data_IF_905597851136
#
_entry.id   IF_905597851136
#
_cell.length_a   1.000
_cell.length_b   1.000
_cell.length_c   1.000
_cell.angle_alpha   90.00
_cell.angle_beta   90.00
_cell.angle_gamma   90.00
#
_symmetry.space_group_name_H-M   'P 1'
#
loop_
_entity.id
_entity.type
_entity.pdbx_description
1 polymer ?
#
# COMPACT_ATOMS: atom_id res chain seq x y z
N UNK A 1 4.88 -2.16 41.23
CA UNK A 1 5.40 -3.25 41.16
C UNK A 1 5.42 -3.45 42.66
N UNK A 2 4.45 -4.54 43.61
CA UNK A 2 4.86 -4.68 44.92
C UNK A 2 4.48 -6.02 45.83
N UNK A 3 5.53 -6.58 46.52
CA UNK A 3 5.85 -7.71 47.27
C UNK A 3 4.69 -7.78 48.14
N UNK A 4 3.74 -8.79 48.36
CA UNK A 4 2.97 -8.82 49.17
C UNK A 4 2.86 -10.63 49.69
N UNK A 5 2.55 -10.58 51.65
CA UNK A 5 2.29 -11.76 52.06
C UNK A 5 1.21 -12.46 51.61
N UNK A 6 0.64 -13.51 51.15
CA UNK A 6 -0.16 -14.02 51.05
C UNK A 6 -0.99 -14.96 51.64
N UNK A 7 -1.41 -14.93 53.46
CA UNK A 7 -1.73 -15.44 54.57
C UNK A 7 -2.84 -16.10 53.79
N UNK A 8 -4.01 -15.49 53.24
CA UNK A 8 -5.36 -16.46 52.64
C UNK A 8 -5.26 -17.42 51.36
N UNK A 9 -4.49 -16.84 50.49
CA UNK A 9 -4.24 -17.25 48.80
C UNK A 9 -3.09 -17.91 48.74
N UNK A 10 -1.85 -17.88 49.68
CA UNK A 10 -0.63 -18.66 49.39
C UNK A 10 0.09 -18.58 48.38
N UNK A 11 0.52 -19.74 47.20
CA UNK A 11 1.44 -19.09 45.90
C UNK A 11 0.29 -18.65 44.85
N UNK A 12 0.12 -17.38 44.72
CA UNK A 12 -1.26 -17.57 43.76
C UNK A 12 -0.39 -16.55 42.46
N UNK A 13 -0.89 -17.25 41.28
CA UNK A 13 -0.75 -17.09 39.83
C UNK A 13 -1.74 -16.33 39.55
N UNK A 14 -2.35 -15.47 39.28
CA UNK A 14 -3.83 -14.95 38.71
C UNK A 14 -3.74 -13.97 38.36
N UNK A 15 -4.83 -13.14 37.43
CA UNK A 15 -5.17 -12.10 37.06
C UNK A 15 -6.34 -11.69 37.84
N UNK A 16 -6.58 -10.48 38.30
CA UNK A 16 -7.67 -9.71 38.81
C UNK A 16 -8.02 -8.23 38.40
N UNK A 17 -8.37 -7.67 37.49
CA UNK A 17 -8.90 -6.81 37.08
C UNK A 17 -7.90 -6.07 36.13
N UNK A 18 -7.00 -5.10 37.22
CA UNK A 18 -6.14 -4.40 36.66
C UNK A 18 -4.43 -4.67 36.89
N UNK A 19 -4.73 -5.97 38.41
CA UNK A 19 -3.18 -6.48 39.15
C UNK A 19 -3.20 -7.63 38.11
N UNK A 20 -2.02 -8.40 37.43
CA UNK A 20 -1.72 -9.83 37.61
C UNK A 20 -0.80 -10.16 38.75
N UNK A 21 -1.30 -11.23 40.03
CA UNK A 21 -0.09 -11.44 41.04
C UNK A 21 0.35 -12.93 40.07
N UNK A 22 1.71 -12.84 40.37
CA UNK A 22 2.49 -14.14 39.90
C UNK A 22 3.96 -14.21 41.71
N UNK A 23 4.25 -15.41 41.51
CA UNK A 23 5.05 -16.12 42.22
C UNK A 23 5.92 -15.87 41.41
N UNK A 24 7.32 -15.43 41.96
CA UNK A 24 8.76 -15.13 41.37
C UNK A 24 9.45 -15.47 42.44
N UNK A 25 11.24 -15.74 42.36
CA UNK A 25 12.02 -15.69 43.35
C UNK A 25 11.54 -15.53 45.09
N UNK A 26 10.64 -17.24 44.84
CA UNK A 26 9.71 -17.22 45.94
C UNK A 26 9.77 -16.28 47.24
N UNK A 27 8.96 -15.17 46.19
CA UNK A 27 8.13 -14.20 46.72
C UNK A 27 6.53 -14.12 45.73
N UNK A 28 5.33 -13.47 46.78
CA UNK A 28 4.30 -13.29 45.43
C UNK A 28 4.60 -11.64 45.50
N UNK A 29 4.42 -11.41 43.93
CA UNK A 29 4.37 -9.88 43.51
C UNK A 29 3.31 -9.63 42.60
N UNK A 30 2.50 -8.40 43.22
CA UNK A 30 1.44 -7.63 42.47
C UNK A 30 2.15 -6.84 41.68
N UNK A 31 2.12 -7.07 40.09
CA UNK A 31 2.04 -6.30 38.97
C UNK A 31 1.05 -5.42 38.54
N UNK A 32 1.08 -4.31 38.01
CA UNK A 32 -0.12 -3.50 37.20
C UNK A 32 -0.20 -4.23 35.56
N UNK A 33 -1.17 -4.77 35.60
CA UNK A 33 -1.52 -4.71 34.10
C UNK A 33 -1.23 -3.66 33.42
N UNK A 34 -0.15 -3.71 32.12
CA UNK A 34 0.33 -2.71 31.48
C UNK A 34 -0.79 -2.56 30.37
N UNK A 35 -1.37 -1.15 30.65
CA UNK A 35 -2.66 -0.86 29.28
C UNK A 35 -1.80 -0.43 28.73
N UNK A 36 -1.96 -0.86 27.09
CA UNK A 36 -1.97 -0.41 26.23
C UNK A 36 -2.30 0.88 26.10
N UNK A 37 -2.04 2.07 25.69
CA UNK A 37 -2.32 3.48 25.34
C UNK A 37 -2.54 3.31 23.86
N UNK A 38 -4.08 3.14 23.21
CA UNK A 38 -4.07 3.62 21.43
C UNK A 38 -3.32 5.09 21.83
N UNK A 39 -2.16 5.62 21.11
CA UNK A 39 -2.20 6.73 20.59
C UNK A 39 -2.87 6.73 19.48
N UNK A 40 -3.42 7.80 18.69
CA UNK A 40 -4.16 8.47 18.00
C UNK A 40 -2.69 9.08 17.04
N UNK A 41 -2.50 7.73 15.43
CA UNK A 41 -1.52 8.06 14.80
C UNK A 41 -1.62 9.71 14.57
N UNK A 42 -0.28 10.14 14.17
CA UNK A 42 0.22 11.50 13.93
C UNK A 42 -0.17 11.73 12.39
N UNK A 43 -0.39 13.37 12.47
CA UNK A 43 -1.44 13.58 11.02
C UNK A 43 -0.01 12.74 9.72
N UNK A 44 1.16 13.09 9.88
CA UNK A 44 1.96 12.73 8.85
C UNK A 44 2.35 11.62 8.75
N UNK A 45 1.96 10.22 9.49
CA UNK A 45 1.41 9.21 9.58
C UNK A 45 0.11 8.90 8.93
N UNK A 46 -1.05 9.42 9.08
CA UNK A 46 -2.46 9.58 8.21
C UNK A 46 -1.80 9.97 6.68
N UNK A 47 -1.31 10.57 6.12
CA UNK A 47 -0.51 10.73 5.33
C UNK A 47 0.02 9.98 4.27
N UNK A 48 0.92 9.36 4.74
CA UNK A 48 1.67 8.44 4.77
C UNK A 48 0.61 7.15 4.10
N UNK A 49 -0.25 6.75 5.41
CA UNK A 49 -1.34 5.76 5.04
C UNK A 49 -2.38 6.23 3.99
N UNK A 50 -2.54 7.27 3.16
CA UNK A 50 -3.08 8.00 2.48
C UNK A 50 -2.41 8.06 1.09
N UNK A 51 -1.26 8.01 0.88
CA UNK A 51 -0.38 7.76 0.18
C UNK A 51 -0.46 6.39 -0.18
N UNK A 52 0.13 5.44 0.79
CA UNK A 52 0.07 3.97 0.57
C UNK A 52 -1.48 3.55 0.02
N UNK A 53 -2.29 3.93 0.45
CA UNK A 53 -3.52 3.39 0.50
C UNK A 53 -4.27 3.30 -1.27
N UNK A 54 -3.65 4.42 -1.75
CA UNK A 54 -3.80 5.07 -3.13
C UNK A 54 -3.08 4.46 -4.37
N UNK A 55 -2.29 4.42 -3.89
CA UNK A 55 -0.67 3.66 -5.01
C UNK A 55 -0.98 1.93 -5.04
N UNK A 56 -1.36 1.48 -3.36
CA UNK A 56 -1.68 0.17 -3.68
C UNK A 56 -2.51 0.01 -4.61
N UNK A 57 -3.84 0.35 -4.18
CA UNK A 57 -5.23 0.10 -4.75
C UNK A 57 -4.92 0.29 -5.97
N UNK A 58 -4.00 1.48 -6.55
CA UNK A 58 -4.27 1.85 -8.18
C UNK A 58 -2.87 0.60 -8.53
N UNK A 59 -2.47 0.08 -8.51
CA UNK A 59 -1.18 -1.01 -8.60
C UNK A 59 -2.27 -2.48 -8.44
N UNK A 60 -2.93 -2.87 -7.51
CA UNK A 60 -3.72 -3.77 -7.84
C UNK A 60 -4.44 -4.23 -8.59
N UNK A 61 -5.23 -3.17 -9.32
CA UNK A 61 -5.94 -3.09 -10.84
C UNK A 61 -5.08 -3.14 -12.38
N UNK A 62 -3.90 -2.70 -11.76
CA UNK A 62 -3.05 -2.91 -13.15
C UNK A 62 -1.95 -3.71 -12.65
N UNK A 63 -2.14 -5.24 -11.72
CA UNK A 63 -1.23 -6.48 -11.58
C UNK A 63 -0.87 -6.88 -12.83
N UNK A 64 -1.18 -7.19 -13.71
CA UNK A 64 -0.60 -7.93 -14.47
C UNK A 64 0.57 -6.92 -15.65
N UNK A 65 0.30 -5.50 -15.64
CA UNK A 65 1.34 -4.87 -15.94
C UNK A 65 2.14 -4.48 -14.82
N UNK A 66 2.22 -4.79 -13.88
CA UNK A 66 3.30 -4.70 -12.68
C UNK A 66 4.31 -5.52 -12.74
N UNK A 67 3.34 -6.64 -13.24
CA UNK A 67 4.04 -8.31 -12.71
C UNK A 67 5.12 -8.27 -14.17
N UNK A 68 4.59 -7.93 -15.16
CA UNK A 68 5.62 -7.96 -16.36
C UNK A 68 6.68 -6.25 -16.11
N UNK A 69 5.96 -5.41 -15.89
CA UNK A 69 7.27 -4.17 -15.37
C UNK A 69 8.29 -4.53 -14.67
N UNK A 70 7.87 -5.22 -13.34
CA UNK A 70 8.74 -5.17 -12.47
C UNK A 70 9.47 -6.62 -12.48
N UNK A 71 9.50 -7.85 -13.00
CA UNK A 71 9.68 -8.99 -13.11
C UNK A 71 11.01 -8.95 -13.01
N UNK A 72 11.95 -9.68 -11.80
CA UNK A 72 12.82 -9.74 -11.61
C UNK A 72 13.49 -9.09 -10.68
N UNK A 73 13.15 -8.19 -10.06
CA UNK A 73 13.32 -6.57 -9.64
C UNK A 73 13.44 -6.78 -8.29
N UNK A 74 14.60 -6.42 -7.72
CA UNK A 74 15.10 -6.52 -6.17
C UNK A 74 14.75 -7.89 -5.09
N UNK A 75 14.81 -7.61 -4.15
CA UNK A 75 14.85 -8.74 -3.04
C UNK A 75 13.32 -8.84 -2.18
N UNK A 76 12.10 -9.33 -3.28
CA UNK A 76 11.00 -9.10 -3.35
C UNK A 76 10.24 -9.67 -4.05
N UNK A 77 8.80 -9.32 -3.92
CA UNK A 77 7.69 -9.08 -5.30
C UNK A 77 7.80 -7.58 -5.99
N UNK A 78 7.47 -8.35 -7.36
CA UNK A 78 7.26 -7.34 -8.30
C UNK A 78 6.52 -5.71 -7.93
N UNK A 79 5.54 -6.43 -7.45
CA UNK A 79 4.75 -4.92 -6.74
C UNK A 79 4.78 -4.27 -5.78
N UNK A 80 6.15 -4.95 -4.59
CA UNK A 80 7.07 -4.13 -3.57
C UNK A 80 7.72 -3.48 -4.38
N UNK A 81 8.64 -3.65 -5.57
CA UNK A 81 9.45 -3.12 -6.17
C UNK A 81 8.70 -1.56 -6.91
N UNK A 82 7.52 -1.68 -7.57
CA UNK A 82 6.37 -1.04 -8.08
C UNK A 82 5.68 -0.02 -6.75
N UNK A 83 5.70 -0.65 -5.42
CA UNK A 83 5.45 0.48 -4.62
C UNK A 83 6.17 1.25 -4.07
N UNK A 84 7.42 0.61 -3.89
CA UNK A 84 8.92 1.58 -3.54
C UNK A 84 9.06 2.86 -4.62
N UNK A 85 9.59 2.27 -6.01
CA UNK A 85 9.87 3.28 -6.54
C UNK A 85 9.41 4.74 -7.30
N UNK A 86 7.45 4.10 -6.80
CA UNK A 86 6.77 4.82 -7.00
C UNK A 86 5.70 5.90 -5.82
N UNK A 87 6.10 5.46 -4.62
CA UNK A 87 5.96 6.66 -3.59
C UNK A 87 5.98 7.74 -3.15
N UNK A 88 7.31 8.58 -4.15
CA UNK A 88 6.99 9.77 -4.24
C UNK A 88 6.52 9.89 -5.09
N UNK A 89 6.00 9.59 -6.40
CA UNK A 89 5.24 10.39 -7.11
C UNK A 89 3.59 10.53 -6.60
N UNK A 90 3.83 10.10 -5.39
CA UNK A 90 1.92 10.39 -4.84
C UNK A 90 2.10 11.68 -3.96
N UNK A 91 1.29 12.60 -4.08
CA UNK A 91 1.04 13.87 -3.93
C UNK A 91 0.52 13.96 -2.46
N UNK A 92 0.72 14.68 -1.56
CA UNK A 92 -1.15 14.66 -0.93
C UNK A 92 -0.89 15.88 -0.87
N UNK A 93 -2.95 16.46 -1.33
CA UNK A 93 -3.32 17.54 -1.23
C UNK A 93 -4.01 18.26 -0.36
N UNK A 94 -4.47 18.99 -0.23
CA UNK A 94 -5.46 19.67 0.58
C UNK A 94 -6.87 18.67 0.71
N UNK A 95 -7.61 18.21 2.07
CA UNK A 95 -8.60 17.48 2.38
C UNK A 95 -8.00 16.19 2.65
N UNK A 96 -7.08 15.48 2.57
CA UNK A 96 -6.72 14.23 3.19
C UNK A 96 -6.86 13.28 1.88
N UNK A 97 -6.29 13.70 0.55
CA UNK A 97 -6.33 13.17 -0.74
C UNK A 97 -5.10 12.79 -1.20
N UNK A 98 -4.99 11.85 -1.05
CA UNK A 98 -3.32 11.70 -2.59
C UNK A 98 -3.40 10.83 -3.34
N UNK A 99 -3.11 12.08 -4.45
CA UNK A 99 -2.87 12.10 -6.29
C UNK A 99 -1.71 11.00 -6.62
N UNK A 100 -1.79 10.22 -7.81
CA UNK A 100 -0.40 10.28 -8.10
C UNK A 100 -0.32 10.96 -9.96
N UNK A 101 0.96 11.20 -9.79
CA UNK A 101 0.68 11.81 -10.71
C UNK A 101 1.45 10.67 -12.26
N UNK A 102 0.28 10.45 -12.58
CA UNK A 102 1.18 9.46 -13.81
C UNK A 102 1.79 10.19 -14.66
N UNK A 103 2.03 11.59 -15.26
CA UNK A 103 3.35 11.60 -15.87
C UNK A 103 4.83 11.33 -15.39
N UNK A 104 4.66 11.07 -14.33
CA UNK A 104 6.18 10.72 -13.48
C UNK A 104 6.17 9.04 -12.67
N UNK A 105 4.46 8.29 -13.24
CA UNK A 105 4.73 6.81 -12.73
C UNK A 105 5.92 5.72 -13.45
N UNK A 106 6.32 5.03 -12.66
CA UNK A 106 7.01 4.27 -13.47
C UNK A 106 6.27 2.68 -13.73
N UNK A 107 5.90 2.17 -14.44
CA UNK A 107 5.22 0.81 -14.55
C UNK A 107 6.57 -0.02 -14.61
N UNK A 108 7.82 0.50 -14.94
CA UNK A 108 8.67 -0.62 -15.35
C UNK A 108 10.14 0.13 -14.58
N UNK A 109 10.91 -1.16 -14.65
CA UNK A 109 11.91 -0.63 -13.86
C UNK A 109 13.51 -1.52 -15.39
N UNK A 110 13.96 -0.25 -15.66
CA UNK A 110 15.63 -0.72 -16.44
C UNK A 110 14.56 -0.15 -17.61
N UNK A 111 15.06 -1.42 -18.71
CA UNK A 111 14.38 -1.46 -20.19
C UNK A 111 12.67 -0.41 -20.00
N UNK A 112 12.64 0.42 -20.79
CA UNK A 112 11.59 1.06 -20.24
C UNK A 112 10.41 0.47 -21.68
N UNK A 113 9.74 -0.55 -21.36
CA UNK A 113 9.23 -1.81 -22.47
C UNK A 113 7.71 -1.53 -21.91
N UNK A 114 7.60 -0.88 -20.64
CA UNK A 114 5.85 0.04 -20.62
C UNK A 114 5.78 1.11 -21.08
N UNK A 115 4.65 2.16 -21.43
CA UNK A 115 4.19 3.47 -21.55
C UNK A 115 2.57 3.30 -21.12
N UNK A 116 2.81 4.40 -19.99
CA UNK A 116 1.37 4.97 -20.34
C UNK A 116 0.78 6.19 -21.43
N UNK A 117 -0.40 5.93 -21.94
CA UNK A 117 -0.70 6.76 -22.82
C UNK A 117 -1.78 7.13 -22.35
N UNK A 118 -2.11 8.70 -22.32
CA UNK A 118 -3.72 9.13 -22.04
C UNK A 118 -4.27 8.88 -23.33
N UNK A 119 -5.68 8.00 -23.32
CA UNK A 119 -6.43 8.10 -24.25
C UNK A 119 -7.29 9.88 -24.14
N UNK A 120 -8.94 9.57 -24.03
CA UNK A 120 -9.60 10.51 -24.17
C UNK A 120 -10.31 10.52 -22.75
N UNK A 121 -11.23 11.87 -22.16
CA UNK A 121 -12.17 11.64 -20.85
C UNK A 121 -13.46 10.93 -21.75
N UNK A 122 -14.11 10.21 -20.37
CA UNK A 122 -15.26 9.51 -21.08
C UNK A 122 -16.46 10.67 -21.15
N UNK A 123 -17.39 10.12 -22.45
CA UNK A 123 -18.25 10.55 -23.03
C UNK A 123 -18.14 11.77 -24.39
N UNK A 124 -16.51 11.68 -24.28
CA UNK A 124 -16.40 11.94 -25.73
C UNK A 124 -15.77 11.00 -26.81
N UNK A 125 -17.05 11.38 -27.61
CA UNK A 125 -16.49 10.00 -28.99
C UNK A 125 -15.84 10.40 -29.45
N UNK A 126 -15.01 9.05 -30.01
CA UNK A 126 -13.62 9.56 -30.92
C UNK A 126 -13.15 8.59 -31.20
N UNK A 127 -11.99 8.42 -32.45
CA UNK A 127 -10.61 7.48 -32.11
C UNK A 127 -9.81 7.60 -31.64
N UNK A 128 -8.63 7.36 -30.89
CA UNK A 128 -7.59 7.45 -30.40
C UNK A 128 -6.28 6.23 -31.11
N UNK A 129 -5.45 7.19 -32.21
CA UNK A 129 -4.44 6.32 -32.38
C UNK A 129 -3.28 6.81 -32.34
N UNK A 130 -2.41 5.91 -31.58
CA UNK A 130 -0.72 6.09 -31.04
C UNK A 130 0.19 5.26 -31.80
N UNK A 131 0.73 6.38 -32.52
CA UNK A 131 1.86 5.34 -33.40
C UNK A 131 2.73 4.35 -32.66
N UNK A 132 2.78 3.59 -32.10
CA UNK A 132 3.92 2.65 -31.80
C UNK A 132 5.39 2.79 -31.99
N UNK A 133 6.25 3.14 -30.98
CA UNK A 133 7.79 3.40 -31.10
C UNK A 133 8.13 2.63 -32.16
N UNK A 134 9.22 3.02 -32.81
CA UNK A 134 10.03 2.32 -34.40
C UNK A 134 10.23 0.81 -33.15
N UNK A 135 11.11 1.31 -32.42
CA UNK A 135 11.55 -0.15 -31.27
C UNK A 135 10.41 -1.04 -31.12
N UNK A 136 9.34 -1.06 -31.64
CA UNK A 136 8.29 -2.23 -30.56
C UNK A 136 7.64 -2.88 -31.57
N UNK A 137 7.96 -4.23 -32.04
CA UNK A 137 6.89 -5.25 -32.78
C UNK A 137 5.53 -5.45 -32.21
N UNK A 138 4.29 -4.88 -32.96
CA UNK A 138 3.03 -4.75 -32.65
C UNK A 138 2.46 -6.51 -32.09
N UNK A 139 3.37 -7.15 -32.96
CA UNK A 139 3.10 -8.30 -32.13
C UNK A 139 3.39 -9.03 -31.17
N UNK A 140 4.28 -8.41 -30.55
CA UNK A 140 4.64 -8.77 -29.35
C UNK A 140 4.33 -7.77 -28.13
N UNK A 141 3.74 -6.51 -28.35
CA UNK A 141 2.82 -5.78 -27.64
C UNK A 141 1.09 -5.99 -27.31
N UNK A 142 1.59 -5.88 -25.98
CA UNK A 142 -0.09 -6.07 -25.13
C UNK A 142 -0.25 -5.29 -24.83
N UNK A 143 -1.81 -4.70 -25.18
CA UNK A 143 -2.25 -3.42 -24.24
C UNK A 143 -3.28 -3.59 -23.27
N UNK A 144 -3.12 -2.77 -22.27
CA UNK A 144 -4.06 -2.60 -21.07
C UNK A 144 -4.95 -1.32 -20.85
N UNK A 145 -6.04 -1.38 -20.97
CA UNK A 145 -6.79 0.00 -20.61
C UNK A 145 -7.73 -0.09 -19.45
N UNK A 146 -7.77 0.71 -18.95
CA UNK A 146 -8.27 1.27 -17.39
C UNK A 146 -8.65 2.47 -17.65
N UNK A 147 -9.85 3.19 -16.98
CA UNK A 147 -10.42 4.24 -16.75
C UNK A 147 -10.20 4.83 -15.41
N UNK A 148 -9.68 6.27 -14.99
CA UNK A 148 -9.36 7.06 -13.93
C UNK A 148 -10.59 7.70 -13.73
N UNK A 149 -11.16 8.06 -12.61
CA UNK A 149 -12.20 8.82 -12.65
C UNK A 149 -11.55 10.45 -12.81
N UNK A 150 -12.25 11.43 -12.77
CA UNK A 150 -11.60 12.97 -13.10
C UNK A 150 -10.89 13.52 -11.93
N UNK A 151 -11.08 12.91 -10.80
CA UNK A 151 -10.09 13.27 -9.03
C UNK A 151 -9.13 12.50 -9.00
N UNK A 152 -8.90 11.43 -9.46
CA UNK A 152 -7.89 10.40 -10.23
C UNK A 152 -8.01 9.58 -8.99
N UNK A 153 -9.11 9.54 -8.27
CA UNK A 153 -9.19 8.36 -6.92
C UNK A 153 -9.49 6.92 -7.26
N UNK A 154 -10.06 6.67 -8.18
CA UNK A 154 -10.92 5.46 -8.81
C UNK A 154 -10.41 5.09 -10.21
N UNK A 155 -10.08 3.87 -10.08
CA UNK A 155 -9.18 3.30 -11.12
C UNK A 155 -10.17 1.96 -11.25
N UNK A 156 -10.05 1.90 -12.47
CA UNK A 156 -11.30 0.62 -12.92
C UNK A 156 -10.20 -0.45 -13.06
N UNK A 157 -10.59 -1.89 -13.38
CA UNK A 157 -9.69 -3.36 -13.46
C UNK A 157 -9.85 -2.77 -14.97
N UNK A 158 -7.78 -3.40 -15.21
CA UNK A 158 -7.43 -3.30 -16.49
C UNK A 158 -8.14 -4.20 -17.28
N UNK A 159 -8.62 -3.72 -18.20
CA UNK A 159 -8.36 -4.69 -19.42
C UNK A 159 -7.74 -5.28 -20.37
N UNK A 160 -7.43 -6.32 -20.92
CA UNK A 160 -6.55 -6.61 -21.83
C UNK A 160 -7.40 -6.22 -23.65
N UNK A 161 -6.44 -5.69 -23.98
CA UNK A 161 -6.92 -5.24 -25.50
C UNK A 161 -5.65 -5.89 -26.61
N UNK A 162 -6.37 -6.61 -26.97
CA UNK A 162 -5.91 -7.75 -28.75
C UNK A 162 -5.61 -6.51 -29.52
N UNK A 163 -4.35 -6.12 -29.80
CA UNK A 163 -3.73 -4.89 -30.60
C UNK A 163 -3.24 -5.89 -32.32
#
# INVERSE_FOLDING_TARGET
>A
MAEFNSYLLGKVTKSVGNITLVYTKRKNIAKAKVFKRKDNPTPEILEQRAKMKTLVQFGRRILPVVRKGFAGVGRGTAFNAFVALNMDKVSFGAGSVATIDYGRLLLASGLQRVRIVALNNRGVAGETEYALPEEWEASKVEAYCFATSLNGRMVSDSMHLTV
#
